data_IF_261923228963
#
_entry.id   IF_261923228963
#
_cell.length_a   1.000
_cell.length_b   1.000
_cell.length_c   1.000
_cell.angle_alpha   90.00
_cell.angle_beta   90.00
_cell.angle_gamma   90.00
#
_symmetry.space_group_name_H-M   'P 1'
#
loop_
_entity.id
_entity.type
_entity.pdbx_description
1 polymer ?
#
# COMPACT_ATOMS: atom_id res chain seq x y z
N UNK A 1 -0.26 15.62 1.83
CA UNK A 1 -0.37 14.28 1.36
C UNK A 1 -0.54 13.98 2.31
N UNK A 2 -1.80 13.00 2.66
CA UNK A 2 -1.56 11.74 3.71
C UNK A 2 -0.39 10.94 4.12
N UNK A 3 0.01 10.95 5.27
CA UNK A 3 1.36 9.83 5.07
C UNK A 3 0.70 8.36 4.91
N UNK A 4 1.60 7.00 5.32
CA UNK A 4 0.94 6.20 4.93
C UNK A 4 0.60 5.46 6.43
N UNK A 5 1.14 6.00 7.07
CA UNK A 5 0.58 5.92 8.61
C UNK A 5 -1.07 6.18 9.25
N UNK A 6 -1.15 7.40 8.44
CA UNK A 6 -2.28 7.85 8.57
C UNK A 6 -3.37 7.55 7.88
N UNK A 7 -3.18 7.14 6.55
CA UNK A 7 -4.20 6.00 6.15
C UNK A 7 -3.96 4.58 6.31
N UNK A 8 -3.21 4.09 6.90
CA UNK A 8 -3.69 2.93 7.37
C UNK A 8 -4.10 2.85 8.75
N UNK A 9 -4.02 3.66 9.65
CA UNK A 9 -4.76 3.97 10.91
C UNK A 9 -6.28 4.45 10.62
N UNK A 10 -6.50 5.26 9.76
CA UNK A 10 -7.95 5.01 9.21
C UNK A 10 -8.54 4.03 8.94
N UNK A 11 -8.02 3.24 7.87
CA UNK A 11 -8.63 1.96 7.73
C UNK A 11 -8.39 1.24 8.62
N UNK A 12 -7.52 1.01 9.75
CA UNK A 12 -7.60 0.35 10.65
C UNK A 12 -8.50 0.41 11.46
N UNK A 13 -8.85 1.60 11.90
CA UNK A 13 -10.47 1.64 12.52
C UNK A 13 -11.32 1.96 12.16
N UNK A 14 -11.89 2.04 11.16
CA UNK A 14 -12.92 1.55 10.05
C UNK A 14 -13.23 -0.21 10.78
N UNK A 15 -12.04 -0.96 10.62
CA UNK A 15 -12.28 -2.20 10.84
C UNK A 15 -12.48 -2.54 11.98
N UNK A 16 -12.16 -1.68 13.06
CA UNK A 16 -13.04 -1.99 14.87
C UNK A 16 -14.51 -1.43 14.45
N UNK A 17 -15.28 -1.05 13.69
CA UNK A 17 -16.20 -0.99 13.47
C UNK A 17 -17.38 -2.42 13.00
N UNK A 18 -16.11 -3.35 12.40
CA UNK A 18 -16.51 -4.61 12.45
C UNK A 18 -16.70 -5.39 13.37
N UNK A 19 -15.89 -4.77 14.18
CA UNK A 19 -15.41 -6.54 15.62
C UNK A 19 -16.58 -5.97 16.04
N UNK A 20 -17.06 -4.79 16.56
CA UNK A 20 -18.02 -4.28 17.26
C UNK A 20 -19.35 -4.86 17.13
N UNK A 21 -19.87 -4.66 16.10
CA UNK A 21 -20.97 -5.27 14.95
C UNK A 21 -20.79 -6.84 15.22
N UNK A 22 -19.92 -7.65 15.03
CA UNK A 22 -19.82 -8.91 15.40
C UNK A 22 -20.17 -9.16 16.62
N UNK A 23 -19.32 -8.71 17.68
CA UNK A 23 -19.92 -8.53 18.91
C UNK A 23 -21.01 -8.53 19.35
N UNK A 24 -21.90 -7.11 18.81
CA UNK A 24 -23.24 -7.35 19.34
C UNK A 24 -24.09 -8.26 18.53
N UNK A 25 -24.19 -8.39 17.35
CA UNK A 25 -24.81 -9.23 16.13
C UNK A 25 -25.19 -10.68 17.10
N UNK A 26 -23.47 -11.12 17.37
CA UNK A 26 -23.47 -12.49 18.27
C UNK A 26 -24.12 -12.56 19.43
N UNK A 27 -24.21 -11.29 20.09
CA UNK A 27 -24.99 -11.69 21.64
C UNK A 27 -26.35 -11.21 21.18
N UNK A 28 -26.93 -10.83 20.24
CA UNK A 28 -28.20 -10.14 20.03
C UNK A 28 -29.15 -10.96 19.11
N UNK A 29 -28.21 -11.05 18.00
CA UNK A 29 -28.82 -11.93 17.02
C UNK A 29 -29.67 -13.36 17.32
N UNK A 30 -30.32 -14.02 16.55
CA UNK A 30 -30.72 -15.24 16.62
C UNK A 30 -29.96 -16.18 15.85
N UNK A 31 -29.91 -17.43 16.01
CA UNK A 31 -29.45 -18.62 15.56
C UNK A 31 -29.25 -18.71 14.17
N UNK A 32 -30.42 -18.01 13.69
CA UNK A 32 -30.18 -17.82 12.36
C UNK A 32 -29.42 -16.92 11.33
N UNK A 33 -28.79 -15.95 11.75
CA UNK A 33 -28.32 -15.52 11.90
C UNK A 33 -26.79 -15.91 11.15
N UNK A 34 -26.09 -15.62 10.62
CA UNK A 34 -24.85 -16.65 10.97
C UNK A 34 -23.42 -15.16 10.93
N UNK A 35 -23.16 -14.88 12.01
CA UNK A 35 -22.43 -13.69 12.21
C UNK A 35 -20.80 -13.71 11.97
N UNK A 36 -20.66 -15.44 11.37
CA UNK A 36 -19.16 -14.90 11.28
C UNK A 36 -19.05 -14.76 9.72
N UNK A 37 -19.79 -14.36 8.94
CA UNK A 37 -19.37 -13.49 7.97
C UNK A 37 -18.85 -11.75 8.39
N UNK A 38 -19.36 -11.63 9.37
CA UNK A 38 -18.73 -10.18 9.80
C UNK A 38 -17.53 -10.18 10.23
N UNK A 39 -16.63 -11.54 10.98
CA UNK A 39 -15.08 -11.89 11.12
C UNK A 39 -14.53 -12.04 9.87
N UNK A 40 -15.20 -12.71 8.81
CA UNK A 40 -14.47 -12.83 7.51
C UNK A 40 -14.31 -11.55 6.61
N UNK A 41 -15.19 -10.23 7.25
CA UNK A 41 -14.98 -9.28 6.34
C UNK A 41 -14.04 -8.28 7.27
N UNK A 42 -14.09 -8.51 8.63
CA UNK A 42 -12.95 -8.15 9.72
C UNK A 42 -11.96 -8.07 9.18
N UNK A 43 -11.70 -9.57 8.70
CA UNK A 43 -10.47 -10.52 9.02
C UNK A 43 -9.85 -9.47 7.27
N UNK A 44 -10.73 -9.79 5.74
CA UNK A 44 -10.22 -9.15 5.02
C UNK A 44 -10.03 -7.72 4.58
N UNK A 45 -10.56 -6.72 5.87
CA UNK A 45 -10.34 -5.30 5.52
C UNK A 45 -8.79 -5.33 6.53
N UNK A 46 -8.93 -5.73 7.37
CA UNK A 46 -7.90 -5.54 7.90
C UNK A 46 -6.65 -6.18 7.47
N UNK A 47 -6.75 -7.22 6.41
CA UNK A 47 -5.07 -7.49 5.50
C UNK A 47 -5.42 -6.36 4.17
N UNK A 48 -6.48 -5.98 3.98
CA UNK A 48 -6.52 -4.68 2.98
C UNK A 48 -6.01 -3.63 3.13
N UNK A 49 -6.01 -3.06 4.54
CA UNK A 49 -5.58 -2.51 4.80
C UNK A 49 -3.57 -2.65 5.55
N UNK A 50 -3.40 -3.57 5.76
CA UNK A 50 -1.82 -3.78 5.45
C UNK A 50 -1.76 -3.47 3.88
N UNK A 51 -1.88 -4.03 3.29
CA UNK A 51 -1.81 -4.20 1.61
C UNK A 51 -1.49 -2.53 1.69
N UNK A 52 -2.25 -1.77 1.37
CA UNK A 52 -2.57 -0.30 1.06
C UNK A 52 -1.59 0.40 1.77
N UNK A 53 -1.09 -0.07 3.07
CA UNK A 53 -0.34 0.94 3.70
C UNK A 53 1.14 0.52 3.00
N UNK A 54 1.30 -0.76 2.90
CA UNK A 54 2.73 -0.98 2.38
C UNK A 54 2.68 -0.33 0.53
N UNK A 55 1.87 -0.23 0.13
CA UNK A 55 1.85 0.26 -1.19
C UNK A 55 1.86 1.51 -1.24
N UNK A 56 0.95 2.47 -0.26
CA UNK A 56 1.39 3.60 -0.31
C UNK A 56 2.87 4.38 0.67
N UNK A 57 3.08 3.16 1.29
CA UNK A 57 4.65 3.95 1.93
C UNK A 57 5.61 3.26 1.01
N UNK A 58 5.70 2.29 -0.41
CA UNK A 58 6.91 2.35 -0.86
C UNK A 58 6.42 3.53 -2.68
N UNK A 59 5.33 3.77 -2.96
CA UNK A 59 5.06 4.42 -3.65
C UNK A 59 5.85 6.08 -3.12
N UNK A 60 5.19 6.54 -1.67
CA UNK A 60 5.85 7.45 -0.91
C UNK A 60 7.56 7.53 -1.25
N UNK A 61 7.85 6.32 -0.75
CA UNK A 61 9.05 6.87 -0.55
C UNK A 61 10.30 6.15 -2.12
N UNK A 62 9.87 5.51 -2.77
CA UNK A 62 10.30 5.84 -4.41
C UNK A 62 10.62 6.81 -5.03
N UNK A 63 9.08 7.59 -4.89
CA UNK A 63 9.16 9.30 -5.37
C UNK A 63 9.68 10.10 -4.56
N UNK A 64 10.44 9.67 -3.18
CA UNK A 64 11.03 10.38 -2.23
C UNK A 64 12.81 10.46 -2.98
N UNK A 65 13.12 9.17 -3.74
CA UNK A 65 14.46 8.49 -3.89
C UNK A 65 14.71 9.47 -5.29
N UNK A 66 13.43 9.63 -5.76
CA UNK A 66 13.14 9.90 -7.64
C UNK A 66 13.57 11.47 -7.23
N UNK A 67 12.95 11.93 -6.19
CA UNK A 67 13.38 13.92 -5.79
C UNK A 67 14.65 14.04 -5.71
N UNK A 68 15.43 12.61 -5.38
CA UNK A 68 16.77 13.08 -4.52
C UNK A 68 17.03 13.22 -2.97
N UNK A 69 15.52 13.18 -2.51
CA UNK A 69 15.26 13.17 -0.95
C UNK A 69 15.84 12.33 -0.04
N UNK A 70 16.10 10.99 -0.82
CA UNK A 70 16.83 9.65 -0.08
C UNK A 70 17.76 8.58 -1.39
N UNK A 71 18.91 8.21 -0.24
CA UNK A 71 19.56 7.61 -1.21
C UNK A 71 18.72 5.82 -2.07
N UNK A 72 19.73 5.89 -3.21
CA UNK A 72 18.77 5.12 -4.10
C UNK A 72 19.31 4.00 -3.43
N UNK A 73 18.30 2.39 -3.93
CA UNK A 73 18.52 1.06 -3.32
C UNK A 73 18.77 0.68 -4.97
N UNK A 74 19.81 -0.47 -4.69
CA UNK A 74 19.98 -1.75 -5.79
C UNK A 74 18.79 -2.05 -6.14
N UNK A 75 17.67 -2.31 -5.67
CA UNK A 75 16.72 -2.76 -6.54
C UNK A 75 15.60 -1.71 -6.82
N UNK A 76 15.55 -0.07 -6.54
CA UNK A 76 15.45 0.69 -7.06
C UNK A 76 15.94 0.88 -8.85
N UNK A 77 16.99 1.22 -8.28
CA UNK A 77 18.15 1.19 -9.79
C UNK A 77 17.94 0.52 -10.83
N UNK A 78 17.17 -0.94 -10.45
CA UNK A 78 17.03 -1.98 -11.71
C UNK A 78 15.69 -1.77 -11.48
N UNK A 79 15.07 -1.14 -10.93
CA UNK A 79 13.40 -1.13 -10.92
C UNK A 79 12.77 -0.20 -12.57
N UNK A 80 12.56 -0.85 -13.60
CA UNK A 80 11.98 -0.76 -15.11
C UNK A 80 10.76 0.29 -15.07
N UNK A 81 11.64 1.28 -16.23
CA UNK A 81 10.88 2.30 -16.42
C UNK A 81 10.42 2.25 -17.97
N UNK A 82 8.77 2.69 -18.49
CA UNK A 82 9.18 2.34 -19.80
C UNK A 82 9.38 3.64 -20.78
N UNK A 83 9.79 3.93 -21.72
CA UNK A 83 10.90 4.97 -22.26
C UNK A 83 9.66 5.90 -22.86
N UNK A 84 8.70 5.66 -23.10
CA UNK A 84 7.59 6.39 -23.02
C UNK A 84 7.65 7.49 -21.65
N UNK A 85 7.32 6.79 -20.47
CA UNK A 85 7.16 7.37 -19.08
C UNK A 85 8.72 8.94 -18.88
N UNK A 86 9.97 7.78 -19.27
CA UNK A 86 11.03 8.75 -19.12
C UNK A 86 10.92 9.85 -20.04
N UNK A 87 10.74 9.74 -21.43
CA UNK A 87 10.08 10.78 -22.33
C UNK A 87 9.37 11.81 -21.44
N UNK A 88 8.80 11.35 -21.17
CA UNK A 88 7.59 12.54 -20.48
C UNK A 88 8.31 13.23 -19.17
N UNK A 89 8.84 12.87 -18.72
CA UNK A 89 9.55 13.00 -17.67
C UNK A 89 10.65 13.80 -17.59
N UNK A 90 11.36 13.65 -18.91
CA UNK A 90 12.47 14.80 -19.42
C UNK A 90 11.79 15.86 -19.94
N UNK A 91 10.80 15.73 -20.82
CA UNK A 91 10.34 16.86 -21.90
C UNK A 91 9.36 17.95 -21.01
N UNK A 92 8.58 17.15 -19.60
CA UNK A 92 7.48 17.83 -19.03
C UNK A 92 8.31 18.09 -17.73
N UNK A 93 8.81 19.00 -16.96
CA UNK A 93 9.82 18.86 -15.81
C UNK A 93 8.61 19.37 -14.58
N UNK A 94 8.10 20.12 -15.15
CA UNK A 94 6.56 21.23 -14.37
C UNK A 94 5.70 19.82 -13.61
N UNK A 95 5.38 18.17 -14.36
CA UNK A 95 4.63 17.71 -14.30
C UNK A 95 5.63 15.88 -14.00
N UNK A 96 6.75 16.09 -13.81
CA UNK A 96 8.07 14.86 -14.11
C UNK A 96 7.09 13.91 -12.70
N UNK A 97 7.07 14.69 -11.15
CA UNK A 97 6.73 13.89 -10.33
C UNK A 97 5.73 13.57 -10.08
N UNK A 98 4.63 14.17 -10.62
CA UNK A 98 3.29 13.41 -10.90
C UNK A 98 3.47 12.12 -12.00
N UNK A 99 4.22 12.19 -13.19
CA UNK A 99 4.35 11.69 -14.17
C UNK A 99 4.94 9.69 -13.50
N UNK A 100 5.83 10.00 -12.84
CA UNK A 100 6.58 9.10 -12.20
C UNK A 100 5.85 8.56 -11.09
N UNK A 101 5.04 8.93 -10.09
CA UNK A 101 4.44 8.74 -9.04
C UNK A 101 3.24 7.76 -9.46
N UNK A 102 2.33 8.38 -10.70
CA UNK A 102 1.77 7.33 -11.56
C UNK A 102 1.71 6.17 -11.88
N UNK A 103 3.04 6.47 -12.77
CA UNK A 103 3.29 4.83 -13.05
C UNK A 103 4.26 4.42 -12.30
N UNK A 104 4.78 4.36 -11.12
CA UNK A 104 5.09 3.43 -9.93
C UNK A 104 3.77 3.32 -9.37
N UNK A 105 2.66 3.54 -9.18
CA UNK A 105 1.59 3.15 -8.46
C UNK A 105 0.70 2.25 -9.83
N UNK A 106 1.03 2.48 -10.59
CA UNK A 106 0.70 1.63 -11.70
C UNK A 106 0.89 0.22 -11.70
N UNK A 107 2.15 0.11 -11.79
CA UNK A 107 3.24 -1.16 -11.54
C UNK A 107 3.32 -1.65 -10.36
N UNK A 108 2.95 -0.94 -9.18
CA UNK A 108 2.72 -1.69 -7.75
C UNK A 108 1.61 -2.15 -7.83
N UNK A 109 0.52 -1.57 -8.23
CA UNK A 109 -0.76 -1.89 -7.97
C UNK A 109 -1.16 -3.52 -8.95
N UNK A 110 -0.53 -3.86 -9.16
CA UNK A 110 -0.36 -5.18 -10.01
C UNK A 110 -0.07 -6.30 -8.78
N UNK A 111 0.75 -5.66 -7.81
CA UNK A 111 1.17 -7.43 -6.90
C UNK A 111 0.60 -6.66 -5.61
N UNK A 112 0.12 -7.53 -4.63
CA UNK A 112 -0.13 -8.13 -3.42
C UNK A 112 0.61 -8.01 -2.78
N UNK A 113 0.66 -6.80 -0.92
CA UNK A 113 1.49 -7.36 -0.22
C UNK A 113 0.66 -7.99 1.17
N UNK A 114 0.92 -9.62 1.07
CA UNK A 114 -0.42 -9.68 1.59
C UNK A 114 0.54 -11.11 2.76
N UNK A 115 1.90 -11.26 1.86
CA UNK A 115 3.04 -11.73 2.31
C UNK A 115 4.03 -11.34 2.75
N UNK A 116 4.58 -12.33 3.92
CA UNK A 116 6.35 -11.68 4.44
C UNK A 116 7.13 -11.11 3.19
N UNK A 117 6.97 -12.56 2.45
CA UNK A 117 8.42 -12.01 1.10
C UNK A 117 7.99 -11.18 0.00
N UNK A 118 6.41 -10.89 -0.12
CA UNK A 118 6.02 -9.74 -1.00
C UNK A 118 6.14 -8.38 -0.28
N UNK A 119 5.85 -8.28 0.84
CA UNK A 119 6.15 -6.82 1.86
C UNK A 119 7.42 -6.89 1.53
N UNK A 120 8.45 -8.10 2.44
CA UNK A 120 10.02 -7.41 2.51
C UNK A 120 10.12 -7.21 0.80
N UNK A 121 9.94 -7.84 -0.42
CA UNK A 121 10.23 -7.64 -1.57
C UNK A 121 10.08 -5.91 -1.60
N UNK A 122 8.51 -5.64 -1.52
CA UNK A 122 8.54 -4.17 -1.58
C UNK A 122 9.68 -3.21 -0.89
N UNK A 123 10.02 -3.43 0.35
CA UNK A 123 10.55 -2.77 1.11
C UNK A 123 12.07 -2.54 0.46
N UNK A 124 12.57 -3.79 -0.19
CA UNK A 124 13.52 -3.48 -0.45
C UNK A 124 14.19 -2.74 -1.83
N UNK A 125 13.03 -1.97 -2.32
CA UNK A 125 12.50 -0.78 -3.04
C UNK A 125 13.07 0.24 -2.77
N UNK A 126 12.96 0.17 -1.42
CA UNK A 126 13.40 1.40 -0.53
C UNK A 126 14.47 1.69 0.36
N UNK A 127 14.86 0.46 0.80
CA UNK A 127 16.32 0.08 1.81
C UNK A 127 16.64 -1.28 1.39
N UNK A 128 17.79 -0.68 1.44
CA UNK A 128 18.51 -2.04 1.26
C UNK A 128 18.86 -2.78 2.86
N UNK A 129 18.30 -2.16 3.44
CA UNK A 129 18.04 -3.34 5.01
C UNK A 129 17.77 -4.79 4.69
N UNK A 130 18.76 -5.69 5.31
CA UNK A 130 18.96 -7.21 5.17
C UNK A 130 17.38 -7.50 5.95
N UNK A 131 16.99 -8.06 5.53
CA UNK A 131 15.16 -8.80 6.54
C UNK A 131 15.65 -9.93 6.86
#
# INVERSE_FOLDING_TARGET
MSTPKLIFDNAWSRCDLLSLTYAYTSANMSAVFDSREILRAEWVARVSALDLYIHELVAQKMLAIFQGGRPCTTKYDKFPIPHSVMSDVINNPHTRDQTYDLEIRRQLGIQTYQTSESIADGIRLISDVTL
#
